data_IF_234276292309
#
_entry.id   IF_234276292309
#
_cell.length_a   1.000
_cell.length_b   1.000
_cell.length_c   1.000
_cell.angle_alpha   90.00
_cell.angle_beta   90.00
_cell.angle_gamma   90.00
#
_symmetry.space_group_name_H-M   'P 1'
#
loop_
_entity.id
_entity.type
_entity.pdbx_description
1 polymer ?
#
# COMPACT_ATOMS: atom_id res chain seq x y z
N UNK A 1 -7.82 3.92 28.94
CA UNK A 1 -7.16 2.90 28.13
C UNK A 1 -7.80 1.44 27.66
N UNK A 2 -8.18 0.31 28.54
CA UNK A 2 -8.75 -0.55 28.37
C UNK A 2 -9.98 -0.62 27.97
N UNK A 3 -11.04 0.05 28.08
CA UNK A 3 -11.90 0.18 26.97
C UNK A 3 -12.07 0.03 25.72
N UNK A 4 -10.86 0.87 25.60
CA UNK A 4 -11.15 1.45 23.92
C UNK A 4 -10.46 0.21 22.83
N UNK A 5 -9.56 -0.66 23.65
CA UNK A 5 -8.82 -1.43 23.76
C UNK A 5 -9.61 -2.82 23.29
N UNK A 6 -10.78 -2.98 24.48
CA UNK A 6 -11.76 -3.95 24.41
C UNK A 6 -12.82 -3.79 23.87
N UNK A 7 -13.12 -2.57 22.52
CA UNK A 7 -14.39 -2.07 21.64
C UNK A 7 -13.82 -3.21 20.45
N UNK A 8 -12.08 -2.27 20.00
CA UNK A 8 -11.44 -2.78 18.88
C UNK A 8 -11.53 -4.08 18.80
N UNK A 9 -11.40 -5.16 20.33
CA UNK A 9 -11.17 -6.49 19.87
C UNK A 9 -12.53 -7.30 19.66
N UNK A 10 -14.11 -6.74 20.34
CA UNK A 10 -15.42 -6.93 20.24
C UNK A 10 -15.53 -6.52 18.95
N UNK A 11 -14.94 -5.85 17.96
CA UNK A 11 -15.21 -5.37 16.59
C UNK A 11 -14.61 -6.08 15.49
N UNK A 12 -13.44 -6.82 15.94
CA UNK A 12 -12.82 -8.02 14.85
C UNK A 12 -13.33 -9.21 15.47
N UNK A 13 -14.28 -9.51 16.41
CA UNK A 13 -15.05 -10.99 16.27
C UNK A 13 -16.27 -11.41 15.73
N UNK A 14 -16.59 -10.13 14.89
CA UNK A 14 -17.70 -10.04 14.08
C UNK A 14 -17.74 -11.06 12.73
N UNK A 15 -18.00 -12.35 12.48
CA UNK A 15 -17.59 -13.49 11.89
C UNK A 15 -17.94 -12.86 10.51
N UNK A 16 -16.61 -13.03 9.79
CA UNK A 16 -16.48 -12.82 8.30
C UNK A 16 -17.60 -13.58 7.42
N UNK A 17 -17.58 -12.53 5.79
CA UNK A 17 -18.36 -13.63 5.33
C UNK A 17 -18.23 -14.78 4.49
N UNK A 18 -16.98 -15.20 5.03
CA UNK A 18 -16.57 -16.28 4.61
C UNK A 18 -16.03 -17.53 5.86
N UNK A 19 -16.64 -18.72 5.89
CA UNK A 19 -16.50 -19.58 6.69
C UNK A 19 -14.63 -19.79 6.93
N UNK A 20 -14.43 -19.82 7.99
CA UNK A 20 -12.90 -20.43 8.75
C UNK A 20 -11.86 -18.97 8.27
N UNK A 21 -12.01 -17.89 8.25
CA UNK A 21 -11.60 -16.26 7.86
C UNK A 21 -11.66 -15.84 8.75
N UNK A 22 -10.54 -14.56 9.22
CA UNK A 22 -10.67 -13.95 10.24
C UNK A 22 -11.14 -12.60 9.32
N UNK A 23 -12.11 -11.36 10.05
CA UNK A 23 -12.60 -10.50 9.62
C UNK A 23 -11.38 -9.60 9.19
N UNK A 24 -10.87 -9.83 10.06
CA UNK A 24 -9.25 -8.71 9.37
C UNK A 24 -8.83 -8.95 8.63
N UNK A 25 -8.54 -10.62 8.02
CA UNK A 25 -7.78 -10.77 6.69
C UNK A 25 -8.71 -10.35 5.47
N UNK A 26 -10.42 -11.12 5.69
CA UNK A 26 -11.03 -10.39 4.63
C UNK A 26 -10.62 -9.06 4.33
N UNK A 27 -11.02 -8.22 5.26
CA UNK A 27 -11.07 -6.56 4.82
C UNK A 27 -9.33 -6.68 3.96
N UNK A 28 -8.56 -7.11 4.53
CA UNK A 28 -7.34 -6.55 4.24
C UNK A 28 -6.95 -7.73 2.67
N UNK A 29 -7.29 -8.25 2.86
CA UNK A 29 -7.80 -8.98 0.98
C UNK A 29 -8.25 -8.39 0.01
N UNK A 30 -9.39 -7.62 0.31
CA UNK A 30 -10.15 -6.55 -0.27
C UNK A 30 -9.22 -5.34 -0.52
N UNK A 31 -8.96 -5.23 0.38
CA UNK A 31 -7.76 -3.23 0.59
C UNK A 31 -6.57 -4.07 -0.60
N UNK A 32 -5.51 -5.25 -0.04
CA UNK A 32 -4.77 -5.64 -0.85
C UNK A 32 -4.64 -5.24 -2.34
N UNK A 33 -6.35 -6.66 -2.54
CA UNK A 33 -6.63 -6.24 -4.15
C UNK A 33 -6.97 -5.71 -4.63
N UNK A 34 -7.64 -4.48 -3.97
CA UNK A 34 -8.25 -3.05 -4.81
C UNK A 34 -6.36 -2.04 -4.81
N UNK A 35 -5.62 -2.08 -4.11
CA UNK A 35 -3.97 -1.69 -4.52
C UNK A 35 -3.56 -2.44 -5.65
N UNK A 36 -3.41 -3.43 -5.61
CA UNK A 36 -2.30 -4.39 -6.33
C UNK A 36 -3.05 -4.07 -7.71
N UNK A 37 -4.31 -4.03 -8.01
CA UNK A 37 -5.27 -4.02 -9.42
C UNK A 37 -4.60 -2.36 -10.00
N UNK A 38 -4.98 -1.41 -8.95
CA UNK A 38 -4.61 -0.13 -9.02
C UNK A 38 -3.20 0.26 -9.31
N UNK A 39 -1.85 -0.57 -8.55
CA UNK A 39 -0.73 -0.33 -9.34
C UNK A 39 -0.84 -1.37 -10.38
N UNK A 40 -0.73 -2.16 -11.07
CA UNK A 40 -0.69 -3.03 -11.73
C UNK A 40 -1.64 -2.13 -13.19
N UNK A 41 -2.86 -1.64 -13.29
CA UNK A 41 -3.17 -0.36 -13.78
C UNK A 41 -2.27 0.62 -14.29
N UNK A 42 -1.44 1.07 -13.19
CA UNK A 42 -0.48 2.06 -13.45
C UNK A 42 0.86 1.97 -13.85
N UNK A 43 1.01 0.42 -13.70
CA UNK A 43 2.83 0.09 -14.21
C UNK A 43 2.87 0.25 -15.61
N UNK A 44 2.54 0.10 -16.75
CA UNK A 44 2.27 0.14 -17.93
C UNK A 44 1.97 1.69 -18.31
N UNK A 45 1.89 2.66 -17.42
CA UNK A 45 1.42 3.84 -17.51
C UNK A 45 2.16 4.44 -17.30
N UNK A 46 3.07 4.37 -16.66
CA UNK A 46 4.29 5.45 -15.53
C UNK A 46 5.13 5.24 -16.95
N UNK A 47 5.91 4.47 -17.50
CA UNK A 47 6.79 4.59 -18.66
C UNK A 47 6.48 5.74 -19.77
N UNK A 48 5.26 5.28 -19.87
CA UNK A 48 4.34 5.89 -21.57
C UNK A 48 4.13 7.44 -20.88
N UNK A 49 4.00 8.28 -19.78
CA UNK A 49 3.81 9.07 -18.71
C UNK A 49 5.19 9.71 -19.31
N UNK A 50 6.46 9.12 -18.82
CA UNK A 50 7.55 9.52 -18.76
C UNK A 50 8.08 9.77 -20.04
N UNK A 51 7.93 8.65 -20.48
CA UNK A 51 8.58 8.68 -22.36
C UNK A 51 7.98 9.83 -22.91
N UNK A 52 6.69 9.80 -23.41
CA UNK A 52 5.75 10.73 -24.14
C UNK A 52 5.24 12.23 -23.46
N UNK A 53 4.83 12.16 -22.12
CA UNK A 53 4.40 13.72 -22.19
C UNK A 53 5.43 14.17 -21.38
N UNK A 54 6.22 13.79 -20.38
CA UNK A 54 7.60 14.29 -19.69
C UNK A 54 9.19 13.98 -21.02
N UNK A 55 9.11 13.53 -21.93
CA UNK A 55 10.45 13.48 -23.30
C UNK A 55 11.15 12.72 -22.15
N UNK A 56 10.94 12.13 -21.69
CA UNK A 56 12.08 11.14 -20.97
C UNK A 56 12.67 9.97 -21.46
N UNK A 57 14.02 10.59 -21.73
CA UNK A 57 14.68 9.53 -22.41
C UNK A 57 14.89 8.14 -21.59
N UNK A 58 14.37 6.56 -22.51
CA UNK A 58 14.20 5.66 -21.85
C UNK A 58 14.65 5.01 -21.09
N UNK A 59 16.49 5.34 -21.11
CA UNK A 59 17.68 5.14 -20.48
C UNK A 59 17.56 6.01 -19.05
N UNK A 60 16.65 6.96 -18.87
CA UNK A 60 16.61 7.32 -17.94
C UNK A 60 15.45 6.76 -17.03
N UNK A 61 14.51 6.14 -17.71
CA UNK A 61 13.21 5.27 -16.95
C UNK A 61 13.68 3.99 -16.22
N UNK A 62 14.61 3.44 -17.00
CA UNK A 62 15.06 2.27 -16.21
C UNK A 62 15.89 2.81 -14.73
N UNK A 63 16.69 3.86 -14.77
CA UNK A 63 16.93 4.65 -13.79
C UNK A 63 16.19 4.75 -12.39
N UNK A 64 15.15 5.45 -12.97
CA UNK A 64 14.33 5.92 -12.12
C UNK A 64 13.35 4.77 -11.35
N UNK A 65 12.91 3.62 -12.21
CA UNK A 65 12.33 2.37 -12.17
C UNK A 65 13.65 1.57 -10.91
N UNK A 66 14.79 1.77 -11.19
CA UNK A 66 15.95 0.76 -10.09
C UNK A 66 15.36 1.80 -8.79
N UNK A 67 15.49 3.26 -8.95
CA UNK A 67 15.70 3.86 -7.22
C UNK A 67 14.33 3.52 -6.77
N UNK A 68 13.10 3.44 -7.98
CA UNK A 68 11.87 3.17 -7.13
C UNK A 68 11.87 2.21 -6.34
N UNK A 69 12.26 0.76 -7.34
CA UNK A 69 12.07 -0.67 -6.64
C UNK A 69 13.24 -0.81 -5.44
N UNK A 70 14.63 0.19 -5.34
CA UNK A 70 15.76 -0.13 -4.21
C UNK A 70 14.82 0.99 -3.41
N UNK A 71 13.95 1.72 -3.43
CA UNK A 71 13.29 2.45 -1.90
C UNK A 71 12.03 1.61 -1.62
N UNK A 72 11.13 0.67 -2.85
CA UNK A 72 10.27 -0.38 -2.12
C UNK A 72 10.76 -0.95 -1.41
N UNK A 73 12.02 -1.48 -1.56
CA UNK A 73 12.48 -2.65 -1.20
C UNK A 73 12.98 -2.38 0.57
N UNK A 74 13.56 -1.40 0.72
CA UNK A 74 14.41 -0.45 1.56
C UNK A 74 12.78 -0.27 2.36
N UNK A 75 12.08 0.51 2.34
CA UNK A 75 10.91 1.03 3.15
C UNK A 75 9.94 -0.46 3.14
N UNK A 76 10.39 -1.24 2.51
CA UNK A 76 9.15 -2.76 3.46
C UNK A 76 10.44 -3.29 4.60
N UNK A 77 12.07 -3.35 4.69
CA UNK A 77 12.63 -4.02 5.53
C UNK A 77 12.43 -2.98 6.66
N UNK A 78 12.43 -1.23 6.64
CA UNK A 78 12.57 -0.44 7.85
C UNK A 78 11.32 -0.35 8.25
N UNK A 79 10.06 -0.57 7.29
CA UNK A 79 8.46 -0.25 7.80
C UNK A 79 8.36 -1.99 8.69
N UNK A 80 8.65 -3.14 8.27
CA UNK A 80 8.54 -4.09 9.11
C UNK A 80 9.65 -4.05 9.80
N UNK A 81 10.53 -3.24 10.24
CA UNK A 81 11.68 -3.36 11.50
C UNK A 81 10.35 -2.50 12.66
N UNK A 82 10.13 -1.61 12.07
CA UNK A 82 8.89 -0.38 12.94
C UNK A 82 7.87 -1.13 13.14
N UNK A 83 7.37 -1.97 12.22
CA UNK A 83 6.10 -2.52 12.82
C UNK A 83 6.22 -3.76 14.08
N UNK A 84 7.24 -4.19 13.83
CA UNK A 84 7.43 -4.68 15.32
C UNK A 84 7.72 -4.49 16.10
N UNK A 85 8.21 -3.20 16.36
CA UNK A 85 8.04 -2.10 17.53
C UNK A 85 7.05 -1.37 18.40
N UNK A 86 6.48 -1.42 17.21
CA UNK A 86 4.84 -0.53 17.62
C UNK A 86 4.06 -1.40 18.27
N UNK A 87 3.26 -1.10 19.32
CA UNK A 87 2.18 -1.86 20.08
C UNK A 87 0.95 -2.16 18.95
N UNK A 88 0.90 -1.04 18.43
CA UNK A 88 -0.42 -1.17 17.08
C UNK A 88 0.26 -0.97 15.36
N UNK A 89 -0.36 -2.38 15.19
CA UNK A 89 0.42 -2.24 13.55
C UNK A 89 -0.67 -1.18 12.26
N UNK A 90 -2.23 -0.90 12.85
CA UNK A 90 -2.77 -0.45 12.17
C UNK A 90 -2.66 0.68 11.90
N UNK A 91 -2.42 2.09 12.44
CA UNK A 91 -1.49 3.40 11.63
C UNK A 91 -0.92 2.96 10.59
N UNK A 92 0.37 2.25 10.59
CA UNK A 92 1.44 2.06 9.71
C UNK A 92 0.56 1.53 8.29
N UNK A 93 -0.14 0.52 8.60
CA UNK A 93 -0.88 0.04 7.68
C UNK A 93 -1.89 1.28 6.97
N UNK A 94 -2.69 2.03 7.62
CA UNK A 94 -3.12 3.58 7.10
C UNK A 94 -2.68 3.86 6.42
N UNK A 95 -1.11 4.05 6.99
CA UNK A 95 -0.29 5.53 6.31
C UNK A 95 -0.04 4.60 5.10
N UNK A 96 0.70 3.17 4.99
CA UNK A 96 1.49 3.26 4.00
C UNK A 96 0.20 3.05 2.70
N UNK A 97 -1.12 2.72 2.77
CA UNK A 97 -1.99 2.79 1.70
C UNK A 97 -2.41 3.85 1.54
N UNK A 98 -2.62 4.67 2.37
CA UNK A 98 -2.95 6.10 2.63
C UNK A 98 -1.71 7.00 1.27
N UNK A 99 -0.60 6.64 1.55
CA UNK A 99 0.90 7.32 0.64
C UNK A 99 0.37 6.94 -0.83
N UNK A 100 0.30 5.33 -0.48
CA UNK A 100 0.00 5.11 -2.27
C UNK A 100 -0.97 5.33 -2.57
N UNK A 101 -2.64 6.04 -2.23
CA UNK A 101 -3.97 6.38 -2.93
C UNK A 101 -3.17 8.02 -3.16
N UNK A 102 -2.58 8.73 -2.20
CA UNK A 102 -2.05 9.80 -2.81
C UNK A 102 -1.17 9.88 -4.25
N UNK A 103 -0.08 8.89 -4.11
CA UNK A 103 0.83 9.05 -5.22
C UNK A 103 -0.03 8.86 -6.69
N UNK A 104 -0.89 8.13 -6.67
CA UNK A 104 -1.31 7.47 -7.58
C UNK A 104 -2.83 8.71 -7.91
N UNK A 105 -3.41 9.56 -7.01
CA UNK A 105 -3.99 10.77 -6.95
C UNK A 105 -3.47 11.82 -7.99
N UNK A 106 -1.89 12.01 -7.70
CA UNK A 106 -0.99 13.18 -7.71
C UNK A 106 -0.79 12.78 -9.32
N UNK A 107 -0.61 11.66 -9.61
CA UNK A 107 -0.14 10.89 -11.20
C UNK A 107 -1.47 10.95 -12.34
N UNK A 108 -3.19 10.88 -11.53
CA UNK A 108 -4.43 11.17 -12.18
C UNK A 108 -4.69 12.63 -12.39
N UNK A 109 -4.04 13.74 -11.79
CA UNK A 109 -4.34 15.17 -11.84
C UNK A 109 -2.94 16.07 -12.74
N UNK A 110 -1.89 15.45 -12.93
CA UNK A 110 -0.55 15.64 -13.80
C UNK A 110 -1.12 15.48 -15.50
#
# INVERSE_FOLDING_TARGET
MREAQALDVSLADEPSPVPGVSRNVFILSWVSFAADVSTEMLYPVLPIFLTVTLGTPVALVGVIEGIAEGTSGTSKVASGWLSDRLPRRRPLVTAGYGLAALGKLLLALS
#
